data_IF_089148185093
#
_entry.id   IF_089148185093
#
_cell.length_a   1.000
_cell.length_b   1.000
_cell.length_c   1.000
_cell.angle_alpha   90.00
_cell.angle_beta   90.00
_cell.angle_gamma   90.00
#
_symmetry.space_group_name_H-M   'P 1'
#
loop_
_entity.id
_entity.type
_entity.pdbx_description
1 polymer ?
#
# COMPACT_ATOMS: atom_id res chain seq x y z
N UNK A 1 4.50 16.30 1.31
CA UNK A 1 4.34 16.58 2.86
C UNK A 1 5.89 16.26 3.66
N UNK A 2 5.92 16.78 4.81
CA UNK A 2 7.17 16.37 5.50
C UNK A 2 6.65 16.04 7.23
N UNK A 3 7.74 15.03 7.71
CA UNK A 3 7.86 14.66 8.61
C UNK A 3 9.01 15.26 9.75
N UNK A 4 8.80 16.26 10.44
CA UNK A 4 9.72 17.16 10.82
C UNK A 4 10.23 16.56 12.41
N UNK A 5 9.60 15.38 12.84
CA UNK A 5 10.00 14.64 14.06
C UNK A 5 9.47 13.24 13.95
N UNK A 6 10.13 11.94 14.88
CA UNK A 6 10.06 10.91 14.74
C UNK A 6 8.75 10.55 15.65
N UNK A 7 7.90 9.81 15.10
CA UNK A 7 6.46 9.82 16.23
C UNK A 7 5.94 10.24 15.43
N UNK A 8 5.97 11.43 14.47
CA UNK A 8 4.78 12.20 13.41
C UNK A 8 4.01 10.97 12.37
N UNK A 9 2.68 11.27 12.39
CA UNK A 9 1.63 10.35 11.72
C UNK A 9 1.26 11.60 10.57
N UNK A 10 1.00 10.85 9.47
CA UNK A 10 0.48 11.97 8.28
C UNK A 10 -1.07 10.63 8.09
N UNK A 11 -2.23 10.84 7.74
CA UNK A 11 -2.88 10.35 7.50
C UNK A 11 -3.48 10.82 6.07
N UNK A 12 -4.11 10.23 5.42
CA UNK A 12 -5.30 10.14 3.90
C UNK A 12 -6.38 9.44 4.40
N UNK A 13 -7.80 9.75 3.79
CA UNK A 13 -8.80 8.66 3.73
C UNK A 13 -9.41 8.94 1.69
N UNK A 14 -9.84 7.67 2.23
CA UNK A 14 -10.95 7.74 0.81
C UNK A 14 -12.06 6.67 1.05
N UNK A 15 -12.97 7.21 -0.12
CA UNK A 15 -14.10 6.34 0.00
C UNK A 15 -13.81 5.81 -1.62
N UNK A 16 -13.94 3.97 -1.31
CA UNK A 16 -13.97 3.21 -2.61
C UNK A 16 -15.47 3.15 -3.10
N UNK A 17 -16.02 3.09 -4.73
CA UNK A 17 -17.24 3.22 -4.26
C UNK A 17 -17.92 1.76 -5.10
N UNK A 18 -16.59 1.35 -6.06
CA UNK A 18 -16.40 -0.15 -7.03
C UNK A 18 -15.00 -0.41 -6.62
N UNK A 19 -15.23 -2.31 -6.40
CA UNK A 19 -14.03 -2.97 -6.44
C UNK A 19 -13.18 -2.78 -7.19
N UNK A 20 -11.75 -2.51 -6.38
CA UNK A 20 -10.65 -1.81 -6.60
C UNK A 20 -9.53 -2.56 -6.36
N UNK A 21 -8.03 -2.74 -7.09
CA UNK A 21 -6.85 -2.40 -6.35
C UNK A 21 -6.39 -1.16 -5.96
N UNK A 22 -5.90 -0.78 -4.75
CA UNK A 22 -5.00 0.12 -3.73
C UNK A 22 -4.02 0.05 -3.75
N UNK A 23 -2.92 0.87 -4.44
CA UNK A 23 -1.58 0.98 -4.16
C UNK A 23 -1.36 2.15 -3.25
N UNK A 24 -0.81 2.33 -1.96
CA UNK A 24 -0.27 3.12 -1.04
C UNK A 24 0.94 3.37 -1.67
N UNK A 25 1.24 5.04 -1.42
CA UNK A 25 2.57 5.13 -1.73
C UNK A 25 3.18 5.65 -0.77
N UNK A 26 4.27 5.97 -0.18
CA UNK A 26 5.36 6.77 0.03
C UNK A 26 6.37 7.14 -0.67
N UNK A 27 6.64 8.01 -0.98
CA UNK A 27 7.94 8.24 -2.32
C UNK A 27 8.97 9.22 -1.81
N UNK A 28 10.25 9.23 -2.19
CA UNK A 28 11.12 10.11 -1.99
C UNK A 28 12.00 10.14 -0.23
N UNK A 29 11.27 9.18 0.31
CA UNK A 29 12.11 8.71 1.79
C UNK A 29 13.90 9.31 1.75
N UNK A 30 14.08 9.98 2.45
CA UNK A 30 15.51 10.32 2.46
C UNK A 30 16.11 8.92 2.96
N UNK A 31 17.65 9.33 2.55
CA UNK A 31 18.39 8.13 3.26
C UNK A 31 19.00 7.32 4.90
N UNK A 32 18.45 8.38 5.25
CA UNK A 32 18.78 9.32 6.87
C UNK A 32 17.52 8.96 7.56
N UNK A 33 16.10 9.00 7.06
CA UNK A 33 15.34 8.68 7.88
C UNK A 33 14.13 7.26 7.19
N UNK A 34 13.52 6.73 8.37
CA UNK A 34 12.84 5.36 8.08
C UNK A 34 11.38 5.87 8.69
N UNK A 35 10.33 5.26 7.93
CA UNK A 35 8.72 5.60 8.03
C UNK A 35 8.00 4.67 7.42
N UNK A 36 7.35 4.10 8.27
CA UNK A 36 6.32 3.05 7.94
C UNK A 36 5.12 3.62 7.33
N UNK A 37 4.59 2.78 6.59
CA UNK A 37 3.80 2.84 5.62
C UNK A 37 2.46 1.62 6.26
N UNK A 38 1.10 2.05 6.48
CA UNK A 38 0.17 1.01 6.81
C UNK A 38 -1.33 1.22 6.16
N UNK A 39 -1.68 0.27 5.62
CA UNK A 39 -3.35 0.61 4.93
C UNK A 39 -4.23 -0.08 5.65
N UNK A 40 -5.30 0.58 5.51
CA UNK A 40 -6.55 0.10 6.89
C UNK A 40 -7.75 0.25 6.39
N UNK A 41 -8.52 -0.98 6.46
CA UNK A 41 -10.54 -0.51 6.44
C UNK A 41 -10.44 0.38 7.43
N UNK A 42 -11.32 1.20 6.89
CA UNK A 42 -12.58 1.87 8.02
C UNK A 42 -13.83 1.17 8.06
N UNK A 43 -13.97 0.92 9.30
CA UNK A 43 -15.68 0.82 9.25
C UNK A 43 -15.98 0.76 10.17
N UNK A 44 -17.52 0.52 11.03
CA UNK A 44 -18.37 0.84 12.38
C UNK A 44 -17.47 0.21 13.60
N UNK A 45 -16.69 -0.98 13.58
CA UNK A 45 -15.53 -1.44 14.40
C UNK A 45 -14.52 -0.90 14.74
N UNK A 46 -14.37 0.23 13.73
CA UNK A 46 -13.13 0.84 13.29
C UNK A 46 -11.88 0.61 12.53
N UNK A 47 -10.74 0.76 13.09
CA UNK A 47 -9.56 0.21 11.67
C UNK A 47 -9.17 -0.97 11.55
N UNK A 48 -9.38 -1.83 10.54
CA UNK A 48 -8.88 -2.87 10.46
C UNK A 48 -7.47 -2.77 9.35
N UNK A 49 -6.02 -3.41 10.05
CA UNK A 49 -5.35 -3.34 9.03
C UNK A 49 -5.15 -4.36 7.94
N UNK A 50 -5.18 -4.38 6.52
CA UNK A 50 -5.15 -5.07 5.29
C UNK A 50 -3.33 -5.38 4.50
N UNK A 51 -2.93 -4.48 4.81
CA UNK A 51 -1.50 -4.57 4.57
C UNK A 51 -0.70 -3.22 4.91
N UNK A 52 0.87 -3.83 4.86
CA UNK A 52 2.23 -2.48 6.35
C UNK A 52 3.11 -2.97 4.97
N UNK A 53 4.29 -1.67 5.15
CA UNK A 53 5.43 -1.52 4.86
C UNK A 53 6.62 -0.93 5.35
N UNK A 54 7.72 -1.84 6.11
CA UNK A 54 8.45 -1.23 6.76
C UNK A 54 9.84 -1.47 6.57
N UNK A 55 10.48 -0.98 5.62
CA UNK A 55 12.18 -1.23 5.22
C UNK A 55 12.63 -0.46 5.16
N UNK A 56 13.74 -0.58 6.24
CA UNK A 56 14.87 0.40 6.85
C UNK A 56 15.52 0.67 5.59
N UNK A 57 15.90 2.05 5.29
CA UNK A 57 16.56 2.72 4.72
C UNK A 57 15.95 2.98 3.56
N UNK A 58 14.43 2.66 3.01
CA UNK A 58 13.79 2.51 1.98
C UNK A 58 13.68 3.90 1.28
N UNK A 59 14.19 4.22 -0.12
CA UNK A 59 13.42 5.55 -0.54
C UNK A 59 12.57 5.35 -0.82
N UNK A 60 11.08 4.40 -0.88
CA UNK A 60 9.94 3.87 -1.41
C UNK A 60 9.82 2.83 -0.24
N UNK A 61 8.17 3.33 0.50
CA UNK A 61 7.50 2.02 1.05
C UNK A 61 6.18 2.45 0.17
N UNK A 62 5.23 0.22 -0.43
CA UNK A 62 4.05 0.82 -1.05
C UNK A 62 3.19 -0.50 0.07
N UNK A 63 2.13 -0.18 0.07
CA UNK A 63 0.87 -1.29 0.34
C UNK A 63 0.19 -1.82 -0.93
N UNK A 64 -0.41 -2.76 -1.07
CA UNK A 64 -1.48 -2.79 -2.02
C UNK A 64 -1.95 -4.08 -1.40
N UNK A 65 -3.89 -3.49 -1.75
CA UNK A 65 -4.82 -4.03 -1.36
C UNK A 65 -6.12 -4.20 -2.73
N UNK A 66 -6.39 -5.57 -3.11
CA UNK A 66 -7.77 -5.68 -3.19
C UNK A 66 -8.61 -5.42 -2.47
N UNK A 67 -9.71 -4.21 -2.91
CA UNK A 67 -10.97 -3.89 -1.91
C UNK A 67 -12.08 -3.82 -2.43
N UNK A 68 -13.20 -3.73 -1.17
CA UNK A 68 -14.31 -3.78 -1.99
C UNK A 68 -14.82 -2.17 -1.71
N UNK A 69 -16.16 -1.90 -2.00
CA UNK A 69 -16.83 -0.43 -2.00
C UNK A 69 -16.39 -0.24 0.14
N UNK A 70 -15.88 1.37 0.10
CA UNK A 70 -16.02 1.05 1.67
C UNK A 70 -15.25 2.40 1.86
N UNK A 71 -15.04 2.85 3.16
CA UNK A 71 -13.44 3.98 3.45
C UNK A 71 -12.41 3.11 3.66
N UNK A 72 -11.37 3.55 3.24
CA UNK A 72 -9.69 3.32 3.72
C UNK A 72 -9.28 4.39 3.82
N UNK A 73 -8.29 4.34 4.99
CA UNK A 73 -6.97 5.17 5.42
C UNK A 73 -5.77 4.54 5.58
N UNK A 74 -4.98 5.14 5.17
CA UNK A 74 -3.66 5.07 4.45
C UNK A 74 -2.42 6.01 5.01
N UNK A 75 -1.95 5.17 6.28
CA UNK A 75 -1.23 6.09 7.38
C UNK A 75 0.31 5.77 7.19
N UNK A 76 1.18 6.98 7.31
CA UNK A 76 2.46 7.16 6.98
C UNK A 76 3.13 7.21 8.61
N UNK A 77 4.21 6.77 9.30
CA UNK A 77 4.62 7.20 10.35
C UNK A 77 5.98 7.17 10.48
N UNK A 78 6.45 8.40 10.92
CA UNK A 78 8.08 8.38 10.87
C UNK A 78 8.50 7.78 12.37
N UNK A 79 9.31 6.87 12.14
CA UNK A 79 10.08 5.46 12.59
C UNK A 79 11.33 6.03 13.45
N UNK A 80 12.09 6.32 12.47
CA UNK A 80 13.91 6.99 12.58
C UNK A 80 13.80 8.11 12.17
N UNK A 81 14.72 9.51 12.65
CA UNK A 81 15.02 10.38 12.37
C UNK A 81 13.92 11.49 11.92
N UNK A 82 14.50 12.67 11.35
CA UNK A 82 13.33 13.25 11.04
C UNK A 82 14.16 14.04 9.80
N UNK A 83 13.39 14.58 8.83
CA UNK A 83 13.72 15.11 7.45
C UNK A 83 12.92 16.50 7.18
N UNK A 84 13.43 17.56 7.10
CA UNK A 84 12.84 19.01 6.09
C UNK A 84 12.59 18.04 4.75
N UNK A 85 12.89 17.32 3.92
CA UNK A 85 12.77 17.23 2.66
C UNK A 85 11.29 16.69 2.44
N UNK A 86 10.38 16.88 1.63
CA UNK A 86 9.02 16.49 1.68
C UNK A 86 9.16 14.73 0.70
N UNK A 87 8.03 14.71 1.26
CA UNK A 87 7.94 13.33 0.72
C UNK A 87 6.62 13.31 0.31
N UNK A 88 6.07 12.25 -0.93
CA UNK A 88 5.12 12.35 -1.63
C UNK A 88 4.38 10.82 -0.79
N UNK A 89 2.46 11.58 -0.98
CA UNK A 89 2.33 10.50 0.25
C UNK A 89 0.86 10.26 -0.48
N UNK A 90 0.21 9.23 -0.50
CA UNK A 90 -1.32 8.95 -1.12
C UNK A 90 -1.78 7.96 -2.02
N UNK A 91 -2.27 7.24 -2.45
CA UNK A 91 -2.47 6.22 -3.33
C UNK A 91 -2.60 5.94 -5.14
N UNK A 92 -2.49 5.13 -5.23
CA UNK A 92 -2.82 4.95 -6.84
C UNK A 92 -3.83 3.77 -6.98
N UNK A 93 -4.97 4.05 -7.41
CA UNK A 93 -6.10 2.95 -7.62
C UNK A 93 -6.26 2.76 -9.20
N UNK A 94 -6.53 1.37 -9.35
CA UNK A 94 -6.89 0.58 -10.80
C UNK A 94 -8.24 -0.10 -10.38
N UNK A 95 -9.16 0.19 -11.29
CA UNK A 95 -10.33 -0.18 -11.30
C UNK A 95 -10.76 -1.31 -12.90
N UNK A 96 -9.40 -1.56 -13.59
CA UNK A 96 -9.36 -2.49 -14.29
C UNK A 96 -8.64 -3.63 -13.62
N UNK A 97 -9.29 -4.54 -12.78
CA UNK A 97 -8.82 -5.96 -11.56
C UNK A 97 -8.78 -6.85 -12.99
N UNK A 98 -7.89 -7.14 -13.78
CA UNK A 98 -7.76 -8.90 -14.07
C UNK A 98 -7.61 -9.65 -13.28
N UNK A 99 -7.83 -11.03 -14.05
CA UNK A 99 -8.00 -12.38 -12.80
C UNK A 99 -6.49 -12.94 -13.04
N UNK A 100 -5.64 -12.05 -13.04
CA UNK A 100 -4.46 -12.75 -13.01
C UNK A 100 -3.44 -11.65 -11.84
N UNK A 101 -4.11 -10.37 -11.83
CA UNK A 101 -3.25 -9.21 -10.78
C UNK A 101 -3.65 -9.91 -9.56
N UNK A 102 -3.91 -10.56 -8.75
CA UNK A 102 -4.12 -11.47 -7.53
C UNK A 102 -2.97 -11.69 -7.10
N UNK A 103 -1.87 -12.21 -7.88
CA UNK A 103 -0.36 -13.46 -8.15
C UNK A 103 0.69 -12.52 -7.78
N UNK A 104 0.66 -10.99 -7.98
CA UNK A 104 1.94 -10.23 -7.89
C UNK A 104 2.67 -10.17 -6.88
N UNK A 105 2.34 -10.72 -5.48
CA UNK A 105 3.32 -11.28 -4.30
C UNK A 105 3.54 -12.81 -4.43
N UNK A 106 4.53 -13.56 -4.22
CA UNK A 106 4.78 -14.66 -3.88
C UNK A 106 3.56 -15.19 -2.91
N UNK A 107 3.24 -14.67 -1.79
CA UNK A 107 2.34 -14.77 -0.50
C UNK A 107 1.22 -15.24 -0.74
N UNK A 108 0.73 -14.58 -2.49
CA UNK A 108 -0.98 -14.65 -3.01
C UNK A 108 -1.14 -15.68 -4.01
N UNK A 109 0.11 -16.68 -4.04
CA UNK A 109 0.33 -17.41 -5.29
C UNK A 109 -0.94 -18.21 -5.31
N UNK A 110 -1.20 -18.49 -6.63
CA UNK A 110 -2.61 -19.39 -6.76
C UNK A 110 -1.79 -20.84 -7.12
N UNK A 111 -2.21 -21.73 -6.49
CA UNK A 111 -1.22 -23.04 -6.56
C UNK A 111 -2.01 -23.96 -7.92
N UNK A 112 -0.96 -23.97 -8.60
CA UNK A 112 -1.22 -25.03 -9.53
C UNK A 112 -2.11 -26.23 -9.48
N UNK A 113 -2.78 -26.87 -9.93
CA UNK A 113 -3.49 -28.27 -10.02
C UNK A 113 -2.87 -28.68 -11.02
N UNK A 114 -2.77 -29.98 -11.09
CA UNK A 114 -2.08 -30.64 -11.85
C UNK A 114 -2.34 -30.71 -13.35
N UNK A 115 -3.46 -30.20 -14.12
CA UNK A 115 -4.40 -30.27 -15.09
C UNK A 115 -4.77 -28.89 -15.98
N UNK A 116 -3.69 -27.25 -15.43
CA UNK A 116 -4.03 -26.42 -15.66
C UNK A 116 -3.10 -25.74 -16.99
N UNK A 117 -3.68 -25.83 -18.03
CA UNK A 117 -2.75 -25.37 -18.64
C UNK A 117 -2.61 -23.74 -18.77
N UNK A 118 -0.91 -23.58 -18.57
CA UNK A 118 -0.84 -22.07 -18.56
C UNK A 118 -0.61 -21.25 -19.87
N UNK A 119 -1.32 -20.39 -20.29
CA UNK A 119 -1.46 -19.30 -21.30
C UNK A 119 -0.78 -18.24 -21.14
N UNK A 120 0.52 -17.98 -21.45
CA UNK A 120 1.10 -16.72 -21.85
C UNK A 120 1.03 -15.66 -22.82
N UNK A 121 0.33 -14.63 -22.59
CA UNK A 121 0.36 -13.95 -23.68
C UNK A 121 1.91 -13.18 -23.82
N UNK A 122 2.01 -13.23 -24.95
CA UNK A 122 3.12 -12.77 -25.67
C UNK A 122 3.06 -11.67 -26.53
N UNK A 123 3.05 -10.00 -26.60
CA UNK A 123 2.78 -9.01 -27.27
C UNK A 123 4.25 -8.15 -27.01
#
# INVERSE_FOLDING_TARGET
MTFSAQGQFACVSTLVETETKIKGLLLNIPAEVNYDLFLFKHDENGLTQLDASFQANAAVEKTFAKVQPGAYVLVAQATQGASADPVVFGWQGYTQIDSQEANDRFEQRTPLSTNAVIQGESG
#
